data_IF_493675066777
#
_entry.id   IF_493675066777
#
_cell.length_a   1.000
_cell.length_b   1.000
_cell.length_c   1.000
_cell.angle_alpha   90.00
_cell.angle_beta   90.00
_cell.angle_gamma   90.00
#
_symmetry.space_group_name_H-M   'P 1'
#
loop_
_entity.id
_entity.type
_entity.pdbx_description
1 polymer ?
#
# COMPACT_ATOMS: atom_id res chain seq x y z
N UNK A 1 11.44 5.71 6.41
CA UNK A 1 11.94 6.61 6.74
C UNK A 1 13.44 6.64 7.38
N UNK A 2 14.14 7.56 6.80
CA UNK A 2 15.57 7.56 7.36
C UNK A 2 15.42 9.06 8.45
N UNK A 3 16.10 9.03 9.10
CA UNK A 3 16.54 9.44 10.76
C UNK A 3 17.81 10.49 9.99
N UNK A 4 17.57 11.46 9.53
CA UNK A 4 18.47 12.48 8.72
C UNK A 4 19.56 13.29 10.08
N UNK A 5 19.23 12.82 11.57
CA UNK A 5 20.64 13.69 12.26
C UNK A 5 21.70 11.97 12.24
N UNK A 6 21.04 11.07 11.97
CA UNK A 6 22.01 9.56 12.23
C UNK A 6 22.99 9.38 10.88
N UNK A 7 22.06 10.02 9.94
CA UNK A 7 22.86 10.31 8.30
C UNK A 7 24.03 11.27 8.40
N UNK A 8 23.87 12.68 8.95
CA UNK A 8 24.63 13.58 9.54
C UNK A 8 26.29 12.91 10.20
N UNK A 9 25.17 11.95 11.14
CA UNK A 9 26.61 11.68 11.99
C UNK A 9 27.34 10.61 11.34
N UNK A 10 27.09 9.67 10.73
CA UNK A 10 27.79 9.12 9.24
C UNK A 10 28.35 10.01 8.06
N UNK A 11 28.61 10.85 8.18
CA UNK A 11 28.66 11.65 7.31
C UNK A 11 28.05 11.46 5.70
N UNK A 12 27.09 11.02 5.61
CA UNK A 12 26.68 10.65 4.24
C UNK A 12 25.32 12.02 3.93
N UNK A 13 25.30 13.11 4.94
CA UNK A 13 24.47 13.89 5.15
C UNK A 13 25.34 15.29 5.16
N UNK A 14 25.57 16.21 4.45
CA UNK A 14 25.79 17.85 5.02
C UNK A 14 25.39 17.98 6.07
N UNK A 15 25.93 18.55 7.43
CA UNK A 15 25.45 19.34 8.44
C UNK A 15 24.76 20.58 8.29
N UNK A 16 25.07 21.55 7.47
CA UNK A 16 24.39 22.92 7.01
C UNK A 16 23.67 22.93 6.66
N UNK A 17 22.93 21.40 5.60
CA UNK A 17 22.02 21.58 5.04
C UNK A 17 21.21 21.54 5.81
N UNK A 18 21.12 20.00 6.48
CA UNK A 18 20.29 19.98 7.75
C UNK A 18 19.90 20.84 8.51
N UNK A 19 20.80 21.82 9.30
CA UNK A 19 20.58 23.18 9.72
C UNK A 19 19.50 23.84 8.81
N UNK A 20 19.46 24.68 7.98
CA UNK A 20 18.82 25.24 6.82
C UNK A 20 17.34 24.46 6.70
N UNK A 21 17.21 23.25 6.40
CA UNK A 21 15.58 22.50 6.25
C UNK A 21 15.17 22.51 7.67
N UNK A 22 15.41 22.16 9.46
CA UNK A 22 15.12 22.07 10.48
C UNK A 22 14.90 23.40 11.03
N UNK A 23 14.37 24.44 10.12
CA UNK A 23 14.14 25.51 10.91
C UNK A 23 12.30 25.78 11.34
N UNK A 24 11.49 24.58 10.56
CA UNK A 24 10.72 24.40 11.07
C UNK A 24 10.33 22.72 10.77
N UNK A 25 10.70 21.87 11.36
CA UNK A 25 10.53 20.17 11.01
C UNK A 25 8.54 19.86 11.86
N UNK A 26 8.03 19.81 10.51
CA UNK A 26 6.22 19.41 10.73
C UNK A 26 6.25 17.38 11.12
N UNK A 27 6.20 17.17 11.98
CA UNK A 27 5.66 15.37 11.81
C UNK A 27 5.05 15.49 11.52
N UNK A 28 4.31 14.98 10.15
CA UNK A 28 3.22 14.27 10.28
C UNK A 28 2.82 13.11 11.08
N UNK A 29 1.44 12.58 11.44
CA UNK A 29 1.38 11.60 12.18
C UNK A 29 0.79 10.59 11.12
N UNK A 30 1.52 9.35 11.77
CA UNK A 30 1.19 8.52 11.05
C UNK A 30 -0.95 8.32 10.86
N UNK A 31 -1.39 7.53 10.05
CA UNK A 31 -2.78 7.33 10.07
C UNK A 31 -3.57 6.78 11.33
N UNK A 32 -2.89 6.24 11.45
CA UNK A 32 -3.34 5.58 12.47
C UNK A 32 -3.53 6.14 14.02
N UNK A 33 -2.96 7.16 14.12
CA UNK A 33 -2.69 7.84 15.26
C UNK A 33 -3.79 9.53 15.21
N UNK A 34 -4.29 9.76 13.60
CA UNK A 34 -4.73 10.69 13.60
C UNK A 34 -6.21 10.19 13.96
N UNK A 35 -7.08 11.69 14.42
CA UNK A 35 -8.23 11.49 15.01
C UNK A 35 -8.78 12.22 13.88
N UNK A 36 -8.84 12.66 12.69
CA UNK A 36 -9.13 13.04 11.79
C UNK A 36 -9.26 12.19 10.56
N UNK A 37 -8.76 10.49 10.35
CA UNK A 37 -8.65 9.61 9.90
C UNK A 37 -10.14 9.40 9.36
N UNK A 38 -11.55 9.22 9.76
CA UNK A 38 -12.52 9.07 8.92
C UNK A 38 -12.94 10.36 7.69
N UNK A 39 -12.55 11.68 7.95
CA UNK A 39 -12.81 12.89 7.33
C UNK A 39 -11.41 12.53 6.19
N UNK A 40 -10.29 12.06 6.15
CA UNK A 40 -9.55 11.87 5.55
C UNK A 40 -10.00 10.25 4.34
N UNK A 41 -10.43 9.27 5.06
CA UNK A 41 -11.54 8.62 4.22
C UNK A 41 -12.08 8.95 2.99
N UNK A 42 -12.99 9.56 3.48
CA UNK A 42 -13.95 10.10 3.01
C UNK A 42 -13.71 11.03 1.96
N UNK A 43 -12.76 11.53 1.90
CA UNK A 43 -12.17 12.89 1.30
C UNK A 43 -11.40 11.64 0.49
N UNK A 44 -10.64 11.03 0.55
CA UNK A 44 -9.69 10.31 -0.44
C UNK A 44 -10.81 9.26 -1.35
N UNK A 45 -12.30 8.89 -0.83
CA UNK A 45 -12.70 8.12 -1.27
C UNK A 45 -13.63 9.43 -2.51
N UNK A 46 -13.98 10.40 -2.08
CA UNK A 46 -14.58 11.47 -3.04
C UNK A 46 -13.38 11.63 -4.17
N UNK A 47 -12.10 11.68 -3.98
CA UNK A 47 -11.23 11.73 -4.62
C UNK A 47 -11.00 10.90 -6.05
N UNK A 48 -10.78 9.60 -5.20
CA UNK A 48 -11.08 8.48 -6.47
C UNK A 48 -12.30 8.21 -7.15
N UNK A 49 -13.47 8.35 -6.53
CA UNK A 49 -14.67 8.61 -7.46
C UNK A 49 -14.86 9.74 -8.79
N UNK A 50 -14.16 10.23 -7.97
CA UNK A 50 -14.40 11.82 -8.83
C UNK A 50 -13.51 11.78 -9.64
N UNK A 51 -12.14 11.20 -9.85
CA UNK A 51 -11.34 10.82 -10.86
C UNK A 51 -11.77 9.51 -12.08
N UNK A 52 -12.79 9.00 -11.47
CA UNK A 52 -13.18 7.49 -12.43
C UNK A 52 -14.86 8.11 -12.83
N UNK A 53 -15.62 9.04 -12.75
CA UNK A 53 -16.73 9.49 -12.74
C UNK A 53 -17.63 8.46 -12.03
N UNK A 54 -17.19 7.69 -10.95
CA UNK A 54 -18.69 7.22 -10.09
C UNK A 54 -18.92 7.39 -8.71
N UNK A 55 -19.69 7.42 -8.45
CA UNK A 55 -20.42 7.32 -6.87
C UNK A 55 -20.56 6.12 -6.36
N UNK A 56 -19.41 6.17 -5.40
CA UNK A 56 -19.47 5.03 -4.23
C UNK A 56 -19.54 6.37 -2.80
N UNK A 57 -19.77 5.08 -2.05
CA UNK A 57 -20.72 5.33 -0.49
C UNK A 57 -19.18 4.20 0.37
N UNK A 58 -19.23 4.49 1.46
CA UNK A 58 -18.99 3.27 2.30
C UNK A 58 -20.23 2.86 3.28
N UNK A 59 -20.14 1.67 3.00
CA UNK A 59 -20.92 0.93 4.13
C UNK A 59 -20.41 1.12 5.35
N UNK A 60 -21.03 1.44 6.55
CA UNK A 60 -20.94 1.00 8.24
C UNK A 60 -20.09 0.12 8.40
N UNK A 61 -20.26 -0.71 8.14
CA UNK A 61 -19.07 -2.18 8.13
C UNK A 61 -17.73 -2.14 7.03
N UNK A 62 -17.62 -1.82 6.14
CA UNK A 62 -16.45 -0.94 5.25
C UNK A 62 -15.99 -0.25 5.95
N UNK A 63 -16.33 0.86 6.58
CA UNK A 63 -15.87 2.39 7.35
C UNK A 63 -15.39 1.41 8.29
N UNK A 64 -15.83 0.84 9.50
CA UNK A 64 -15.40 -0.12 10.34
C UNK A 64 -13.93 -0.88 10.27
N UNK A 65 -13.91 -1.57 9.12
CA UNK A 65 -12.97 -2.26 8.61
C UNK A 65 -11.94 -1.29 8.09
N UNK A 66 -11.88 -0.45 7.34
CA UNK A 66 -10.73 0.55 7.54
C UNK A 66 -10.32 1.19 8.49
N UNK A 67 -11.21 1.66 9.83
CA UNK A 67 -10.77 2.28 10.76
C UNK A 67 -9.96 1.43 12.00
N UNK A 68 -10.13 0.13 11.35
CA UNK A 68 -9.54 -1.12 12.58
C UNK A 68 -8.05 -1.05 11.76
N UNK A 69 -7.84 -0.96 10.72
CA UNK A 69 -6.50 -0.97 10.35
C UNK A 69 -5.57 -0.28 10.64
N UNK A 70 -3.94 -0.47 10.93
CA UNK A 70 -2.74 0.44 11.19
C UNK A 70 -2.34 1.11 10.02
N UNK A 71 -2.31 0.53 8.69
CA UNK A 71 -1.93 1.23 7.79
C UNK A 71 -0.36 1.37 7.40
N UNK A 72 0.43 0.24 7.71
CA UNK A 72 1.93 0.32 8.14
C UNK A 72 2.26 0.97 6.05
N UNK A 73 1.99 1.21 5.43
CA UNK A 73 1.34 1.86 3.98
C UNK A 73 1.24 3.62 4.01
N UNK A 74 0.78 3.95 5.42
CA UNK A 74 -0.36 5.49 5.49
C UNK A 74 -1.20 5.42 4.22
N UNK A 75 -1.32 6.82 3.75
CA UNK A 75 -2.47 7.34 3.04
C UNK A 75 -1.68 6.17 1.29
N UNK A 76 -0.58 6.00 1.11
CA UNK A 76 -0.58 5.75 0.03
C UNK A 76 -1.31 4.17 -0.36
N UNK A 77 -1.31 3.21 1.14
CA UNK A 77 -2.13 2.37 0.85
C UNK A 77 -3.21 2.62 1.17
N UNK A 78 -4.25 3.29 2.07
CA UNK A 78 -5.86 3.54 2.11
C UNK A 78 -5.78 4.35 0.08
N UNK A 79 -5.34 4.95 -0.29
CA UNK A 79 -5.58 5.30 -1.46
C UNK A 79 -5.45 4.06 -2.14
N UNK A 80 -4.63 3.18 -2.43
CA UNK A 80 -5.13 1.93 -3.12
C UNK A 80 -5.86 0.71 -2.94
N UNK A 81 -6.42 0.68 -1.33
CA UNK A 81 -7.19 0.62 -0.89
C UNK A 81 -8.60 1.01 -1.92
N UNK A 82 -8.83 2.04 -1.38
CA UNK A 82 -9.83 2.79 -2.11
C UNK A 82 -10.07 2.49 -3.34
N UNK A 83 -9.26 2.16 -4.21
CA UNK A 83 -8.89 2.38 -5.53
C UNK A 83 -9.32 0.99 -5.74
N UNK A 84 -8.84 0.18 -5.23
CA UNK A 84 -9.27 -1.48 -5.79
C UNK A 84 -10.96 -1.40 -5.25
N UNK A 85 -11.33 -1.03 -4.38
CA UNK A 85 -12.44 -1.14 -3.51
C UNK A 85 -13.46 -0.45 -4.69
N UNK A 86 -13.46 0.74 -5.24
CA UNK A 86 -14.29 0.84 -6.28
C UNK A 86 -14.07 0.61 -7.68
N UNK A 87 -13.33 0.21 -7.88
CA UNK A 87 -13.39 -0.91 -9.06
C UNK A 87 -14.00 -2.18 -9.06
N UNK A 88 -13.87 -2.61 -8.04
CA UNK A 88 -14.45 -3.69 -7.79
C UNK A 88 -16.16 -3.82 -7.29
N UNK A 89 -16.41 -2.38 -6.82
CA UNK A 89 -17.44 -2.33 -6.58
C UNK A 89 -18.53 -1.75 -7.64
N UNK A 90 -17.70 -0.72 -8.58
CA UNK A 90 -18.64 -0.57 -10.15
C UNK A 90 -19.38 0.52 -9.63
N UNK A 91 -19.13 1.37 -8.53
CA UNK A 91 -20.33 1.97 -8.40
C UNK A 91 -20.93 1.81 -7.51
N UNK A 92 -21.95 2.62 -6.63
CA UNK A 92 -23.03 2.10 -4.97
C UNK A 92 -22.20 1.63 -3.63
N UNK A 93 -22.81 1.63 -3.13
CA UNK A 93 -21.97 0.90 -1.69
C UNK A 93 -20.72 -0.13 -1.97
N UNK A 94 -19.93 0.77 -1.04
CA UNK A 94 -18.83 -0.59 -0.83
C UNK A 94 -18.81 -1.04 0.31
N UNK A 95 -18.98 -2.27 0.21
CA UNK A 95 -19.50 -3.47 1.29
C UNK A 95 -17.75 -4.01 1.84
N UNK A 96 -17.83 -4.90 2.85
CA UNK A 96 -16.09 -5.60 3.44
C UNK A 96 -15.59 -6.24 2.16
N UNK A 97 -16.84 -6.87 1.59
CA UNK A 97 -16.13 -7.75 0.34
C UNK A 97 -15.68 -7.36 -0.95
N UNK A 98 -15.56 -6.13 -0.98
CA UNK A 98 -15.32 -5.06 -2.29
C UNK A 98 -14.10 -4.88 -1.67
N UNK A 99 -13.78 -4.93 -0.43
CA UNK A 99 -11.88 -4.50 0.30
C UNK A 99 -11.08 -5.64 -0.46
N UNK A 100 -9.43 -5.11 -0.41
CA UNK A 100 -8.77 -6.38 -0.43
C UNK A 100 -8.48 -7.27 0.55
N UNK A 101 -8.72 -8.68 0.67
CA UNK A 101 -8.33 -9.62 1.93
C UNK A 101 -7.08 -8.80 1.80
N UNK A 102 -6.66 -9.18 3.56
CA UNK A 102 -5.49 -8.38 4.43
C UNK A 102 -6.20 -7.43 5.34
N UNK A 103 -7.61 -6.42 5.13
CA UNK A 103 -7.63 -5.55 6.09
C UNK A 103 -8.30 -5.92 7.38
N UNK A 104 -8.43 -7.32 7.75
CA UNK A 104 -8.27 -7.62 9.32
C UNK A 104 -7.58 -7.07 10.14
N UNK A 105 -7.70 -7.48 11.41
CA UNK A 105 -6.86 -7.76 12.53
C UNK A 105 -5.66 -8.29 12.24
N UNK A 106 -4.66 -8.31 11.87
CA UNK A 106 -3.33 -9.21 12.07
C UNK A 106 -3.53 -10.61 10.99
N UNK A 107 -3.71 -10.20 10.22
CA UNK A 107 -3.56 -11.43 9.39
C UNK A 107 -2.30 -10.92 8.40
N UNK A 108 -1.03 -10.90 8.42
CA UNK A 108 -0.19 -10.80 7.83
C UNK A 108 -0.83 -12.50 6.77
N UNK A 109 -1.19 -12.10 5.77
CA UNK A 109 -1.20 -12.40 4.22
C UNK A 109 0.16 -12.02 3.68
N UNK A 110 1.14 -11.79 4.14
CA UNK A 110 2.45 -11.97 3.73
C UNK A 110 2.23 -13.78 3.80
N UNK A 111 2.20 -14.05 3.27
CA UNK A 111 3.24 -14.95 2.34
C UNK A 111 4.34 -14.32 1.44
N UNK A 112 5.09 -13.41 2.39
CA UNK A 112 6.58 -12.95 1.61
C UNK A 112 7.78 -13.93 2.01
N UNK A 113 6.96 -15.35 1.42
CA UNK A 113 8.16 -16.35 1.15
C UNK A 113 8.48 -16.15 -0.66
N UNK A 114 10.12 -15.94 -0.48
CA UNK A 114 10.68 -16.15 -1.39
C UNK A 114 10.35 -17.26 -1.88
N UNK A 115 10.77 -18.52 -1.72
CA UNK A 115 9.89 -20.03 -2.13
C UNK A 115 8.45 -19.67 -2.88
N UNK A 116 7.60 -19.03 -2.67
CA UNK A 116 5.95 -18.58 -3.15
C UNK A 116 5.86 -17.91 -4.40
N UNK A 117 7.11 -17.00 -4.56
CA UNK A 117 7.34 -16.05 -5.91
C UNK A 117 7.96 -16.54 -6.55
N UNK A 118 9.12 -17.55 -5.77
CA UNK A 118 9.67 -17.95 -6.79
C UNK A 118 9.16 -19.38 -7.01
N UNK A 119 8.44 -20.02 -7.00
CA UNK A 119 7.90 -21.11 -7.63
C UNK A 119 6.31 -20.37 -8.61
N UNK A 120 5.67 -19.64 -8.25
CA UNK A 120 5.02 -18.69 -9.25
C UNK A 120 5.59 -18.05 -10.49
N UNK A 121 6.92 -17.77 -10.56
CA UNK A 121 7.74 -17.16 -11.39
C UNK A 121 7.97 -18.46 -12.16
N UNK A 122 8.55 -19.59 -11.62
CA UNK A 122 9.37 -20.72 -12.31
C UNK A 122 7.75 -21.64 -13.24
N UNK A 123 6.51 -21.33 -12.26
CA UNK A 123 5.36 -22.04 -12.90
C UNK A 123 4.89 -21.17 -14.37
N UNK A 124 5.44 -19.85 -14.40
CA UNK A 124 4.73 -19.13 -15.17
C UNK A 124 6.26 -18.61 -16.70
N UNK A 125 7.14 -19.39 -16.22
CA UNK A 125 8.20 -18.74 -17.27
C UNK A 125 8.57 -17.49 -17.07
N UNK A 126 8.56 -16.94 -15.78
CA UNK A 126 9.32 -15.33 -15.85
C UNK A 126 7.83 -14.27 -16.32
N UNK A 127 6.77 -14.75 -16.46
CA UNK A 127 5.59 -13.75 -16.98
C UNK A 127 4.87 -13.29 -15.77
N UNK A 128 5.79 -12.22 -14.85
CA UNK A 128 5.43 -11.36 -13.74
C UNK A 128 3.75 -11.40 -13.51
N UNK A 129 3.09 -10.80 -14.76
CA UNK A 129 1.58 -10.49 -14.78
C UNK A 129 0.81 -12.04 -14.83
N UNK A 130 1.23 -13.31 -15.19
CA UNK A 130 0.70 -14.71 -14.88
C UNK A 130 1.24 -15.05 -13.20
N UNK A 131 2.13 -14.77 -12.79
CA UNK A 131 2.54 -15.12 -11.56
C UNK A 131 1.66 -14.30 -10.67
N UNK A 132 1.39 -12.70 -10.95
CA UNK A 132 0.85 -11.91 -9.73
C UNK A 132 -0.65 -12.78 -10.14
N UNK A 133 -1.20 -12.74 -11.24
CA UNK A 133 -2.65 -13.23 -11.07
C UNK A 133 -2.86 -14.52 -10.84
N UNK A 134 -2.04 -15.69 -10.80
CA UNK A 134 -1.38 -16.92 -9.37
C UNK A 134 -1.54 -17.02 -8.19
N UNK A 135 -1.18 -15.76 -7.99
CA UNK A 135 -1.19 -15.43 -6.41
C UNK A 135 -2.24 -14.13 -5.72
N UNK A 136 -2.84 -14.38 -6.51
CA UNK A 136 -4.12 -13.21 -6.51
C UNK A 136 -3.47 -11.78 -5.82
N UNK A 137 -2.36 -11.19 -6.04
CA UNK A 137 -2.00 -9.65 -6.03
C UNK A 137 -1.58 -9.05 -6.85
N UNK A 138 -1.48 -7.66 -7.39
CA UNK A 138 -1.38 -7.06 -8.40
C UNK A 138 -0.55 -7.15 -8.90
N UNK A 139 -0.04 -6.74 -10.06
CA UNK A 139 1.57 -6.68 -10.54
C UNK A 139 2.79 -5.15 -9.60
N UNK A 140 1.98 -4.15 -9.25
CA UNK A 140 2.62 -3.67 -8.68
C UNK A 140 2.79 -4.08 -7.21
N UNK A 141 2.11 -4.49 -6.55
CA UNK A 141 2.24 -5.71 -5.66
C UNK A 141 3.71 -6.93 -5.51
N UNK A 142 3.68 -7.74 -6.88
CA UNK A 142 4.62 -8.64 -7.38
C UNK A 142 5.72 -8.02 -7.40
N UNK A 143 6.04 -6.91 -8.11
CA UNK A 143 7.46 -6.49 -8.24
C UNK A 143 7.96 -5.72 -7.19
N UNK A 144 6.84 -5.12 -5.73
CA UNK A 144 7.48 -4.94 -4.54
C UNK A 144 8.23 -6.23 -3.66
N UNK A 145 7.48 -6.97 -3.54
CA UNK A 145 7.87 -8.29 -3.24
C UNK A 145 9.54 -8.53 -4.00
N UNK A 146 8.96 -8.86 -5.01
CA UNK A 146 10.47 -9.59 -6.01
C UNK A 146 11.48 -8.12 -5.45
N UNK A 147 11.48 -7.13 -5.44
CA UNK A 147 12.79 -6.04 -5.21
C UNK A 147 12.75 -6.53 -3.61
N UNK A 148 12.10 -6.71 -2.91
CA UNK A 148 12.60 -6.79 -1.74
C UNK A 148 13.15 -7.89 -1.09
N UNK A 149 13.09 -9.14 -2.18
CA UNK A 149 13.67 -10.33 -1.55
C UNK A 149 14.89 -10.46 -3.05
N UNK A 150 15.28 -9.29 -3.60
CA UNK A 150 16.16 -9.35 -5.08
C UNK A 150 16.46 -10.46 -5.90
N UNK A 151 14.58 -11.13 -6.21
CA UNK A 151 14.11 -11.68 -7.39
C UNK A 151 13.88 -10.82 -8.43
N UNK A 152 14.95 -11.26 -9.15
CA UNK A 152 14.72 -10.89 -11.19
C UNK A 152 13.64 -11.81 -11.98
N UNK A 153 12.68 -11.29 -12.15
CA UNK A 153 11.57 -12.31 -13.04
C UNK A 153 12.45 -12.67 -14.40
N UNK A 154 13.74 -11.92 -14.95
CA UNK A 154 14.28 -12.22 -16.39
C UNK A 154 15.02 -13.48 -16.11
N UNK A 155 15.49 -13.69 -14.62
CA UNK A 155 16.34 -15.02 -13.97
C UNK A 155 15.52 -16.44 -14.46
N UNK A 156 14.26 -16.03 -14.87
CA UNK A 156 12.98 -17.15 -14.71
C UNK A 156 12.72 -17.59 -16.20
N UNK A 157 13.42 -16.72 -17.23
CA UNK A 157 12.66 -16.61 -18.70
C UNK A 157 14.32 -17.37 -19.49
N UNK A 158 13.34 -18.77 -19.98
CA UNK A 158 14.39 -19.61 -20.63
C UNK A 158 14.13 -19.02 -21.96
#
# INVERSE_FOLDING_TARGET
HQDLAEEVGAGRFRADLLYRLNAATFRLPPLRDRHDRAALIETCLARVTGERGLSCTLSGEATQTLMAHDWPGNMRELTNVLTYATAVAGGGPIEPGHLPSGLGPAECADSDDAESLRAALTATEGHATEAARSLGISRATLYRRLSRHGIDPADFRL
#
